data_IF_110626577087
#
_entry.id   IF_110626577087
#
_cell.length_a   1.000
_cell.length_b   1.000
_cell.length_c   1.000
_cell.angle_alpha   90.00
_cell.angle_beta   90.00
_cell.angle_gamma   90.00
#
_symmetry.space_group_name_H-M   'P 1'
#
loop_
_entity.id
_entity.type
_entity.pdbx_description
1 polymer ?
#
# COMPACT_ATOMS: atom_id res chain seq x y z
N UNK A 1 44.02 41.56 19.03
CA UNK A 1 44.05 41.10 21.14
C UNK A 1 42.42 40.38 20.79
N UNK A 2 42.54 39.25 20.81
CA UNK A 2 41.08 38.60 21.85
C UNK A 2 40.24 37.74 20.13
N UNK A 3 40.91 36.35 20.41
CA UNK A 3 40.13 35.16 19.36
C UNK A 3 38.74 35.01 20.06
N UNK A 4 37.87 34.71 19.03
CA UNK A 4 36.49 33.73 19.32
C UNK A 4 36.00 32.91 18.53
N UNK A 5 36.51 31.63 18.80
CA UNK A 5 36.34 30.50 17.67
C UNK A 5 34.79 30.20 18.23
N UNK A 6 33.62 30.62 17.05
CA UNK A 6 32.32 29.76 17.34
C UNK A 6 32.05 28.75 16.06
N UNK A 7 32.50 27.47 16.06
CA UNK A 7 32.22 26.33 15.62
C UNK A 7 30.61 26.46 16.17
N UNK A 8 29.78 26.75 14.99
CA UNK A 8 28.32 26.14 15.06
C UNK A 8 28.24 25.32 14.42
N UNK A 9 27.76 23.92 14.69
CA UNK A 9 27.31 22.44 14.61
C UNK A 9 25.84 22.85 13.56
N UNK A 10 26.24 22.11 12.78
CA UNK A 10 24.67 21.81 12.41
C UNK A 10 23.10 21.99 12.56
N UNK A 11 22.92 22.52 11.12
CA UNK A 11 21.55 22.28 11.38
C UNK A 11 20.97 22.75 9.45
N UNK A 12 21.29 21.36 8.72
CA UNK A 12 21.11 21.52 7.63
C UNK A 12 19.26 21.80 7.45
N UNK A 13 18.52 22.88 7.00
CA UNK A 13 17.15 22.92 6.13
C UNK A 13 16.68 21.71 5.36
N UNK A 14 17.30 20.58 5.44
CA UNK A 14 16.87 19.80 4.26
C UNK A 14 15.71 18.83 5.42
N UNK A 15 14.50 19.54 4.63
CA UNK A 15 13.22 19.03 5.36
C UNK A 15 12.58 18.65 3.76
N UNK A 16 14.05 17.39 3.53
CA UNK A 16 13.28 16.63 2.65
C UNK A 16 11.95 15.67 2.71
N UNK A 17 11.13 15.25 1.96
CA UNK A 17 10.48 14.17 1.96
C UNK A 17 11.05 13.27 1.93
N UNK A 18 10.94 12.57 3.05
CA UNK A 18 11.46 11.21 2.94
C UNK A 18 10.94 10.17 2.20
N UNK A 19 11.01 9.83 1.20
CA UNK A 19 10.17 8.76 0.46
C UNK A 19 10.82 7.61 0.90
N UNK A 20 9.80 7.15 1.77
CA UNK A 20 10.58 5.46 1.86
C UNK A 20 10.34 4.78 1.07
N UNK A 21 11.54 4.03 0.75
CA UNK A 21 11.23 3.68 -0.36
C UNK A 21 10.84 2.16 -0.56
N UNK A 22 9.62 1.67 -1.08
CA UNK A 22 9.10 0.67 -0.81
C UNK A 22 9.52 -0.17 -2.13
N UNK A 23 9.89 -1.68 -2.11
CA UNK A 23 10.50 -2.28 -2.95
C UNK A 23 9.85 -2.07 -4.33
N UNK A 24 10.67 -2.56 -5.64
CA UNK A 24 9.83 -2.47 -7.25
C UNK A 24 8.89 -4.05 -6.98
N UNK A 25 7.91 -3.86 -7.60
CA UNK A 25 7.24 -5.51 -7.75
C UNK A 25 7.56 -5.70 -9.58
N UNK A 26 7.43 -6.95 -9.79
CA UNK A 26 7.55 -7.03 -10.92
C UNK A 26 6.03 -6.71 -11.66
N UNK A 27 5.74 -6.32 -12.81
CA UNK A 27 4.36 -6.42 -13.01
C UNK A 27 3.42 -7.43 -13.21
N UNK A 28 2.63 -7.20 -13.50
CA UNK A 28 1.05 -8.24 -13.62
C UNK A 28 1.47 -9.46 -14.57
N UNK A 29 1.16 -10.46 -14.39
CA UNK A 29 1.08 -11.23 -15.59
C UNK A 29 -0.17 -10.39 -16.38
N UNK A 30 0.29 -10.71 -17.75
CA UNK A 30 -0.66 -10.18 -19.02
C UNK A 30 -1.83 -10.25 -18.99
N UNK A 31 -2.80 -9.77 -18.90
CA UNK A 31 -4.15 -9.82 -18.47
C UNK A 31 -4.85 -10.02 -17.17
N UNK A 32 -3.92 -10.22 -16.42
CA UNK A 32 -4.44 -10.47 -15.16
C UNK A 32 -4.92 -8.80 -14.52
N UNK A 33 -5.62 -9.14 -13.24
CA UNK A 33 -5.97 -7.80 -12.79
C UNK A 33 -5.19 -8.19 -11.30
N UNK A 34 -4.56 -6.79 -10.95
CA UNK A 34 -3.84 -6.62 -10.25
C UNK A 34 -4.74 -6.36 -8.71
N UNK A 35 -4.77 -6.43 -7.58
CA UNK A 35 -5.47 -6.29 -5.90
C UNK A 35 -4.47 -6.32 -5.34
N UNK A 36 -4.81 -4.92 -4.68
CA UNK A 36 -3.79 -4.54 -3.87
C UNK A 36 -5.25 -4.19 -2.01
N UNK A 37 -3.95 -5.00 -1.37
CA UNK A 37 -5.14 -5.23 0.07
C UNK A 37 -4.07 -4.64 1.12
N UNK A 38 -4.62 -4.00 2.22
CA UNK A 38 -4.01 -3.31 3.26
C UNK A 38 -3.96 -5.16 4.43
N UNK A 39 -3.38 -5.71 4.97
CA UNK A 39 -3.29 -6.60 5.40
C UNK A 39 -2.13 -6.21 7.30
N UNK A 40 -2.92 -7.14 8.12
CA UNK A 40 -2.25 -6.88 9.74
C UNK A 40 -1.07 -7.51 9.98
N UNK A 41 -1.19 -9.18 9.00
CA UNK A 41 0.21 -9.75 9.05
C UNK A 41 0.11 -10.99 7.68
N UNK A 42 1.54 -11.07 7.46
CA UNK A 42 1.67 -12.14 6.48
C UNK A 42 1.53 -13.60 6.82
N UNK A 43 -0.08 -13.79 6.21
CA UNK A 43 -0.45 -14.85 6.70
C UNK A 43 -1.07 -15.16 4.51
N UNK A 44 -0.33 -14.99 4.09
CA UNK A 44 -1.14 -14.74 2.75
C UNK A 44 -2.56 -14.68 2.60
N UNK A 45 -3.05 -15.40 1.74
CA UNK A 45 -4.68 -15.32 2.00
C UNK A 45 -5.88 -15.21 3.22
N UNK A 46 -5.03 -16.02 4.03
CA UNK A 46 -5.25 -16.04 5.57
C UNK A 46 -5.20 -14.58 6.43
N UNK A 47 -4.21 -13.97 5.52
CA UNK A 47 -3.81 -12.34 6.35
C UNK A 47 -5.44 -11.76 6.32
N UNK A 48 -5.83 -10.97 7.67
CA UNK A 48 -6.92 -10.08 8.01
C UNK A 48 -6.59 -9.18 7.57
N UNK A 49 -7.88 -8.71 6.55
CA UNK A 49 -7.32 -7.21 6.33
C UNK A 49 -7.76 -6.11 7.30
N UNK A 50 -6.62 -5.01 7.29
CA UNK A 50 -6.27 -4.44 8.71
C UNK A 50 -7.18 -3.19 8.70
N UNK A 51 -7.41 -2.52 9.63
CA UNK A 51 -8.19 -1.17 10.06
C UNK A 51 -7.86 -0.27 9.39
N UNK A 52 -6.16 -0.33 9.23
CA UNK A 52 -5.24 1.26 8.68
C UNK A 52 -5.08 0.79 7.32
N UNK A 53 -5.82 1.50 6.28
CA UNK A 53 -5.13 1.35 4.79
C UNK A 53 -3.85 1.97 4.47
N UNK A 54 -3.96 3.10 4.90
CA UNK A 54 -2.65 4.08 4.26
C UNK A 54 -1.48 3.36 5.44
N UNK A 55 -1.48 2.96 6.75
CA UNK A 55 -0.62 2.42 7.83
C UNK A 55 -0.64 1.27 8.16
N UNK A 56 -1.37 0.41 7.66
CA UNK A 56 -1.13 -1.37 7.44
C UNK A 56 0.51 -1.97 7.42
N UNK A 57 0.72 -2.79 8.49
CA UNK A 57 1.87 -3.02 8.35
C UNK A 57 2.36 -4.21 7.17
N UNK A 58 1.46 -4.27 6.04
CA UNK A 58 1.61 -5.05 5.24
C UNK A 58 0.72 -4.96 4.01
N UNK A 59 1.19 -4.97 2.74
CA UNK A 59 0.19 -4.54 1.76
C UNK A 59 0.65 -5.87 0.93
N UNK A 60 -0.93 -6.70 0.46
CA UNK A 60 -0.93 -7.84 0.14
C UNK A 60 -1.49 -7.36 -1.59
N UNK A 61 -0.02 -7.99 -2.51
CA UNK A 61 -0.60 -8.03 -3.70
C UNK A 61 -0.85 -9.00 -4.83
N UNK A 62 -2.39 -9.18 -5.57
CA UNK A 62 -2.73 -10.36 -5.43
C UNK A 62 -3.04 -10.08 -6.70
N UNK A 63 -2.54 -11.15 -7.87
CA UNK A 63 -2.60 -10.90 -9.37
C UNK A 63 -4.08 -12.14 -9.54
N UNK A 64 -4.69 -12.12 -10.22
CA UNK A 64 -6.25 -12.76 -10.88
C UNK A 64 -6.30 -12.56 -11.74
N UNK A 65 -5.77 -14.05 -12.71
CA UNK A 65 -6.58 -14.01 -14.20
C UNK A 65 -7.64 -14.86 -13.97
N UNK A 66 -8.63 -14.52 -14.99
CA UNK A 66 -9.69 -15.26 -15.34
C UNK A 66 -10.87 -15.62 -13.88
N UNK A 67 -10.84 -14.77 -13.08
CA UNK A 67 -10.82 -15.08 -11.81
C UNK A 67 -10.62 -16.37 -11.02
N UNK A 68 -9.03 -16.66 -11.00
CA UNK A 68 -8.29 -17.46 -9.73
C UNK A 68 -6.74 -16.65 -9.93
N UNK A 69 -6.30 -17.26 -8.65
CA UNK A 69 -5.22 -16.37 -8.20
C UNK A 69 -3.95 -17.28 -9.03
N UNK A 70 -3.66 -16.18 -9.67
CA UNK A 70 -2.58 -16.32 -10.55
C UNK A 70 -0.94 -16.01 -9.89
N UNK A 71 -0.73 -14.80 -8.56
CA UNK A 71 0.44 -14.94 -7.62
C UNK A 71 -0.05 -14.23 -6.64
N UNK A 72 0.11 -14.22 -5.31
CA UNK A 72 0.49 -13.27 -4.22
C UNK A 72 1.73 -13.04 -3.33
N UNK A 73 1.84 -11.61 -3.13
CA UNK A 73 3.00 -11.47 -2.72
C UNK A 73 2.94 -10.52 -1.89
N UNK A 74 3.17 -10.43 -0.23
CA UNK A 74 2.51 -10.06 0.57
C UNK A 74 3.59 -8.80 1.17
N UNK A 75 4.32 -8.01 1.37
CA UNK A 75 4.97 -6.82 1.08
C UNK A 75 5.30 -5.84 2.47
N UNK A 76 5.86 -5.86 3.44
CA UNK A 76 6.33 -4.70 4.39
C UNK A 76 5.85 -3.44 3.97
N UNK A 77 4.77 -2.77 4.83
CA UNK A 77 4.38 -1.69 3.93
C UNK A 77 5.59 -0.71 4.62
N UNK A 78 6.76 -0.01 4.39
CA UNK A 78 7.82 0.91 5.10
C UNK A 78 6.98 1.89 4.54
N UNK A 79 5.62 2.62 4.22
CA UNK A 79 4.97 3.94 4.30
C UNK A 79 4.65 4.24 5.25
N UNK A 80 4.34 3.23 6.03
CA UNK A 80 3.49 3.04 7.52
C UNK A 80 4.41 3.91 8.04
N UNK A 81 5.58 3.99 8.30
CA UNK A 81 6.85 4.51 9.41
C UNK A 81 6.94 5.71 8.79
N UNK A 82 6.45 6.50 7.93
CA UNK A 82 6.21 7.76 7.41
C UNK A 82 5.81 9.18 8.58
N UNK A 83 6.02 10.12 8.39
CA UNK A 83 5.28 10.58 10.05
C UNK A 83 4.49 11.54 9.39
N UNK A 84 4.27 11.70 7.71
CA UNK A 84 3.72 12.78 7.33
C UNK A 84 3.38 12.28 5.90
N UNK A 85 2.49 11.69 5.46
CA UNK A 85 2.18 11.29 4.03
C UNK A 85 2.11 9.86 3.83
N UNK A 86 2.03 9.16 4.74
CA UNK A 86 1.89 7.83 4.36
C UNK A 86 1.00 7.13 3.16
N UNK A 87 -0.25 7.51 3.35
CA UNK A 87 -1.34 7.38 2.52
C UNK A 87 -0.85 7.81 0.80
N UNK A 88 -0.62 9.01 0.80
CA UNK A 88 0.15 9.33 -0.62
C UNK A 88 1.36 8.49 -1.18
N UNK A 89 2.10 8.30 -0.29
CA UNK A 89 3.24 7.22 -0.73
C UNK A 89 3.09 6.21 -0.84
N UNK A 90 1.87 5.69 0.14
CA UNK A 90 1.44 4.25 -0.88
C UNK A 90 0.47 4.31 -2.15
N UNK A 91 -0.29 4.92 -2.00
CA UNK A 91 -0.83 5.68 -3.40
C UNK A 91 -0.13 5.64 -4.26
N UNK A 92 1.00 5.88 -4.67
CA UNK A 92 1.98 6.67 -5.69
C UNK A 92 2.64 4.82 -5.75
N UNK A 93 2.90 4.36 -4.75
CA UNK A 93 4.10 2.82 -4.97
C UNK A 93 2.66 1.85 -5.28
N UNK A 94 1.71 1.95 -4.93
CA UNK A 94 0.20 1.25 -5.37
C UNK A 94 0.49 1.39 -7.16
N UNK A 95 0.07 2.24 -7.29
CA UNK A 95 -0.19 2.90 -8.98
C UNK A 95 1.26 2.47 -9.80
N UNK A 96 2.42 2.45 -9.11
CA UNK A 96 3.59 2.26 -10.30
C UNK A 96 3.69 0.68 -10.24
N UNK A 97 3.33 -0.25 -9.33
CA UNK A 97 3.00 -1.54 -9.21
C UNK A 97 2.17 -2.41 -9.97
N UNK A 98 1.37 -1.05 -10.72
CA UNK A 98 0.06 -1.74 -11.58
C UNK A 98 -1.25 -2.20 -10.82
N UNK A 99 -1.47 -1.57 -9.55
CA UNK A 99 -2.53 -1.86 -8.85
C UNK A 99 -3.76 -1.76 -9.75
N UNK A 100 -5.13 -2.19 -10.09
CA UNK A 100 -6.57 -1.54 -10.48
C UNK A 100 -7.49 -1.50 -9.32
N UNK A 101 -7.12 -2.36 -8.27
CA UNK A 101 -8.39 -2.19 -7.15
C UNK A 101 -7.63 -2.45 -6.13
N UNK A 102 -8.41 -1.48 -4.89
CA UNK A 102 -7.48 -1.71 -3.06
C UNK A 102 -8.63 -1.81 -2.88
N UNK A 103 -8.59 -2.65 -2.13
CA UNK A 103 -9.54 -3.05 -0.03
C UNK A 103 -8.97 -2.28 0.05
N UNK A 104 -10.23 -1.67 0.82
CA UNK A 104 -9.46 -0.63 2.16
C UNK A 104 -10.63 -0.74 2.94
N UNK A 105 -10.38 -0.82 4.20
CA UNK A 105 -11.89 -0.87 5.38
C UNK A 105 -11.96 0.98 5.89
N UNK A 106 -11.07 1.70 5.61
CA UNK A 106 -11.14 3.34 5.79
C UNK A 106 -10.09 3.82 4.76
N UNK A 107 -10.86 4.60 4.22
CA UNK A 107 -9.81 5.77 3.30
C UNK A 107 -9.77 6.89 3.26
N UNK A 108 -8.39 7.71 3.84
CA UNK A 108 -8.12 9.37 4.15
C UNK A 108 -8.01 9.52 2.41
N UNK A 109 -8.14 11.01 2.94
CA UNK A 109 -8.41 12.39 1.78
C UNK A 109 -8.07 12.22 0.72
N UNK A 110 -6.46 11.63 1.12
CA UNK A 110 -5.81 11.84 0.20
C UNK A 110 -4.93 10.62 -0.32
N UNK A 111 -5.08 9.84 0.56
CA UNK A 111 -4.67 8.14 -0.66
C UNK A 111 -6.20 8.14 -1.57
N UNK A 112 -7.39 8.40 -0.83
CA UNK A 112 -8.75 8.57 -2.35
C UNK A 112 -8.40 9.49 -3.15
N UNK A 113 -7.72 10.09 -3.18
CA UNK A 113 -7.50 11.66 -4.10
C UNK A 113 -6.49 10.54 -5.14
N UNK A 114 -5.50 10.49 -4.99
CA UNK A 114 -4.27 10.21 -5.59
C UNK A 114 -4.94 8.58 -6.27
N UNK A 115 -5.47 7.85 -5.95
CA UNK A 115 -5.84 6.26 -6.28
C UNK A 115 -6.99 6.19 -7.37
N UNK A 116 -8.11 7.71 -7.07
CA UNK A 116 -9.27 8.04 -7.98
C UNK A 116 -8.65 8.58 -9.17
N UNK A 117 -7.16 9.71 -8.96
CA UNK A 117 -6.69 10.34 -10.14
C UNK A 117 -6.34 9.31 -10.95
N UNK A 118 -5.70 8.06 -10.91
CA UNK A 118 -5.21 7.26 -11.65
C UNK A 118 -6.41 6.25 -11.68
N UNK A 119 -7.32 6.35 -11.66
CA UNK A 119 -8.32 5.78 -12.37
C UNK A 119 -8.35 4.06 -11.51
N UNK A 120 -7.47 4.09 -9.84
CA UNK A 120 -7.95 3.11 -9.34
C UNK A 120 -9.20 2.41 -8.37
N UNK A 121 -10.08 1.51 -8.66
CA UNK A 121 -11.14 1.13 -7.90
C UNK A 121 -10.80 0.89 -6.54
N UNK A 122 -11.46 1.56 -5.79
CA UNK A 122 -11.79 0.73 -4.26
C UNK A 122 -12.76 0.90 -3.65
N UNK A 123 -12.14 -0.60 -3.00
CA UNK A 123 -13.57 -1.45 -2.81
C UNK A 123 -13.80 -1.23 -1.35
N UNK A 124 -14.73 -0.85 -0.72
CA UNK A 124 -14.84 -0.53 0.99
C UNK A 124 -15.01 -2.15 1.61
N UNK A 125 -14.23 -2.58 2.19
CA UNK A 125 -14.77 -3.92 3.07
C UNK A 125 -14.37 -4.10 4.80
N UNK A 126 -14.93 -4.90 5.20
CA UNK A 126 -14.92 -4.59 6.84
C UNK A 126 -13.40 -5.11 7.07
N UNK A 127 -12.89 -4.03 8.33
CA UNK A 127 -11.56 -4.63 8.66
C UNK A 127 -11.72 -6.11 9.27
N UNK A 128 -10.88 -6.82 9.48
CA UNK A 128 -10.55 -8.46 10.17
C UNK A 128 -10.91 -9.31 9.46
N UNK A 129 -11.72 -9.38 8.27
CA UNK A 129 -11.98 -10.32 7.28
C UNK A 129 -10.97 -10.92 7.14
N UNK A 130 -10.74 -12.07 6.79
CA UNK A 130 -9.57 -12.92 5.83
C UNK A 130 -9.46 -12.00 4.40
N UNK A 131 -8.55 -11.96 3.63
CA UNK A 131 -8.21 -11.41 2.56
C UNK A 131 -9.11 -12.90 1.37
N UNK A 132 -8.66 -13.94 1.66
CA UNK A 132 -9.71 -14.76 0.15
C UNK A 132 -11.31 -14.45 0.75
N UNK A 133 -11.97 -14.21 1.80
CA UNK A 133 -13.17 -14.22 1.66
C UNK A 133 -13.42 -12.72 1.17
N UNK A 134 -12.73 -11.71 1.40
CA UNK A 134 -12.64 -10.32 0.28
C UNK A 134 -12.53 -10.29 -0.71
N UNK A 135 -11.56 -11.19 -1.19
CA UNK A 135 -11.82 -11.22 -2.52
C UNK A 135 -12.64 -12.32 -3.53
N UNK A 136 -13.59 -13.05 -2.80
CA UNK A 136 -14.90 -13.96 -3.04
C UNK A 136 -15.95 -13.14 -2.81
N UNK A 137 -16.03 -12.36 -1.50
CA UNK A 137 -16.97 -11.82 -1.40
C UNK A 137 -17.19 -10.46 -2.43
N UNK A 138 -16.26 -9.86 -3.04
CA UNK A 138 -15.98 -8.84 -4.19
C UNK A 138 -16.26 -9.37 -5.56
N UNK A 139 -16.38 -10.88 -5.99
CA UNK A 139 -16.48 -11.89 -7.37
C UNK A 139 -15.34 -11.58 -7.76
N UNK A 140 -14.27 -11.05 -7.33
CA UNK A 140 -12.85 -11.02 -7.94
C UNK A 140 -12.20 -12.38 -8.06
N UNK A 141 -12.09 -13.24 -7.24
CA UNK A 141 -12.46 -14.60 -7.27
C UNK A 141 -13.22 -15.61 -7.58
N UNK A 142 -13.27 -16.38 -8.44
CA UNK A 142 -14.53 -17.38 -8.69
C UNK A 142 -14.65 -18.12 -7.20
N UNK A 143 -13.95 -18.49 -7.36
CA UNK A 143 -13.23 -19.87 -6.20
C UNK A 143 -12.40 -19.86 -5.38
N UNK A 144 -11.98 -20.45 -4.19
CA UNK A 144 -10.83 -20.52 -2.90
C UNK A 144 -11.12 -21.39 -1.94
#
# INVERSE_FOLDING_TARGET
>A
MWHGRGMGYGRGWGGGWSFVQMPQVPPPPSGALRVAAPVDINAGLDSPISPRTGRAPYIALVDVLRGRIANINVIANAAASAPRGAGMQLGQWLITSGVRVVLASLLGPNLEMVLRQAGVRVEIIPAGIKLRDALVKLGIVSEL
#
